data_IF_985862139489
#
_entry.id   IF_985862139489
#
_cell.length_a   1.000
_cell.length_b   1.000
_cell.length_c   1.000
_cell.angle_alpha   90.00
_cell.angle_beta   90.00
_cell.angle_gamma   90.00
#
_symmetry.space_group_name_H-M   'P 1'
#
loop_
_entity.id
_entity.type
_entity.pdbx_description
1 polymer ?
#
# COMPACT_ATOMS: atom_id res chain seq x y z
N UNK A 1 13.07 3.57 23.82
CA UNK A 1 13.13 3.29 22.18
C UNK A 1 12.83 4.82 21.62
N UNK A 2 13.59 5.42 20.50
CA UNK A 2 13.69 6.44 19.86
C UNK A 2 12.36 6.87 19.77
N UNK A 3 11.40 7.86 19.85
CA UNK A 3 10.20 8.15 19.15
C UNK A 3 10.33 9.23 18.30
N UNK A 4 11.61 9.99 17.85
CA UNK A 4 11.93 10.32 16.77
C UNK A 4 11.81 9.18 15.14
N UNK A 5 12.96 8.15 15.84
CA UNK A 5 12.94 6.98 14.90
C UNK A 5 11.95 6.89 14.56
N UNK A 6 11.10 6.28 15.58
CA UNK A 6 9.33 5.62 15.16
C UNK A 6 8.66 6.38 13.95
N UNK A 7 8.95 7.36 15.00
CA UNK A 7 8.11 8.50 13.34
C UNK A 7 7.79 8.56 11.84
N UNK A 8 9.45 8.48 12.23
CA UNK A 8 10.29 8.84 10.75
C UNK A 8 9.66 7.28 10.22
N UNK A 9 9.75 6.31 10.73
CA UNK A 9 9.60 4.80 10.07
C UNK A 9 7.94 4.85 9.67
N UNK A 10 7.29 5.62 10.64
CA UNK A 10 5.56 5.51 10.62
C UNK A 10 5.14 6.66 9.24
N UNK A 11 5.49 7.34 9.27
CA UNK A 11 5.54 8.51 8.21
C UNK A 11 6.27 7.77 6.55
N UNK A 12 7.01 7.29 6.99
CA UNK A 12 7.63 6.40 5.32
C UNK A 12 6.40 5.64 5.24
N UNK A 13 5.82 4.30 5.65
CA UNK A 13 4.85 3.61 6.09
C UNK A 13 3.52 3.88 5.32
N UNK A 14 3.31 5.36 5.95
CA UNK A 14 2.33 6.06 5.20
C UNK A 14 2.14 6.59 3.99
N UNK A 15 3.34 7.09 3.72
CA UNK A 15 4.20 7.34 1.97
C UNK A 15 4.02 5.93 1.37
N UNK A 16 4.54 4.99 2.19
CA UNK A 16 4.14 3.84 1.27
C UNK A 16 2.59 3.94 0.60
N UNK A 17 2.27 3.79 1.30
CA UNK A 17 0.07 3.23 1.75
C UNK A 17 0.33 4.56 0.36
N UNK A 18 0.32 5.88 0.91
CA UNK A 18 -0.31 6.92 0.00
C UNK A 18 -0.11 6.26 -1.75
N UNK A 19 1.56 6.14 -1.90
CA UNK A 19 2.09 6.04 -3.45
C UNK A 19 1.38 4.62 -4.08
N UNK A 20 1.01 3.55 -3.23
CA UNK A 20 0.17 2.38 -3.40
C UNK A 20 -0.78 2.24 -3.72
N UNK A 21 -1.59 3.16 -3.08
CA UNK A 21 -3.21 3.64 -3.69
C UNK A 21 -2.77 4.55 -4.62
N UNK A 22 -2.18 5.63 -5.16
CA UNK A 22 -2.33 6.23 -6.18
C UNK A 22 -2.02 5.00 -7.56
N UNK A 23 -1.16 4.22 -7.23
CA UNK A 23 -0.78 3.07 -8.25
C UNK A 23 -2.01 2.26 -8.64
N UNK A 24 -3.08 1.71 -7.06
CA UNK A 24 -4.36 0.91 -7.68
C UNK A 24 -5.20 1.30 -8.04
N UNK A 25 -5.17 2.97 -7.90
CA UNK A 25 -6.54 3.89 -8.32
C UNK A 25 -5.89 3.67 -10.20
N UNK A 26 -4.34 3.79 -10.26
CA UNK A 26 -4.35 4.03 -11.75
C UNK A 26 -4.75 2.38 -12.50
N UNK A 27 -4.40 1.56 -11.39
CA UNK A 27 -4.64 0.25 -12.33
C UNK A 27 -6.28 0.06 -12.63
N UNK A 28 -6.71 0.37 -11.53
CA UNK A 28 -8.48 0.25 -11.77
C UNK A 28 -9.04 0.86 -12.66
N UNK A 29 -8.27 2.08 -12.94
CA UNK A 29 -8.72 3.04 -13.95
C UNK A 29 -8.46 2.31 -15.28
N UNK A 30 -7.57 1.68 -15.60
CA UNK A 30 -6.50 0.76 -16.52
C UNK A 30 -8.04 -0.30 -16.63
N UNK A 31 -8.72 -0.93 -16.09
CA UNK A 31 -9.40 -2.08 -15.88
C UNK A 31 -10.83 -1.43 -16.38
N UNK A 32 -11.19 -0.42 -16.54
CA UNK A 32 -12.38 0.60 -17.22
C UNK A 32 -12.55 0.92 -18.28
N UNK A 33 -10.91 0.78 -19.01
CA UNK A 33 -10.64 1.21 -20.28
C UNK A 33 -11.05 -0.10 -21.15
N UNK A 34 -12.06 0.25 -22.09
CA UNK A 34 -13.07 -0.61 -23.09
C UNK A 34 -11.34 -0.59 -24.17
N UNK A 35 -10.66 -0.22 -24.29
CA UNK A 35 -9.60 -0.20 -25.38
C UNK A 35 -8.46 -0.85 -24.83
N UNK A 36 -8.24 -1.82 -23.56
CA UNK A 36 -7.26 -2.64 -22.91
C UNK A 36 -7.73 -4.17 -23.87
N UNK A 37 -6.33 -4.55 -23.94
CA UNK A 37 -6.15 -6.24 -24.51
C UNK A 37 -6.86 -6.61 -23.29
N UNK A 38 -7.52 -8.25 -23.53
CA UNK A 38 -7.60 -9.01 -22.73
C UNK A 38 -6.88 -9.13 -21.90
N UNK A 39 -5.65 -9.82 -22.40
CA UNK A 39 -4.79 -10.57 -21.67
C UNK A 39 -4.36 -9.13 -21.02
N UNK A 40 -4.41 -8.37 -20.98
CA UNK A 40 -4.49 -7.68 -19.39
C UNK A 40 -5.63 -7.33 -18.32
N UNK A 41 -6.39 -8.18 -18.36
CA UNK A 41 -7.35 -8.36 -17.48
C UNK A 41 -6.37 -9.16 -16.07
N UNK A 42 -5.79 -10.25 -16.14
CA UNK A 42 -5.87 -11.18 -15.23
C UNK A 42 -4.16 -10.67 -14.58
N UNK A 43 -3.38 -9.88 -15.53
CA UNK A 43 -2.14 -9.03 -15.19
C UNK A 43 -2.65 -7.92 -14.44
N UNK A 44 -3.85 -7.21 -14.68
CA UNK A 44 -3.91 -5.93 -13.82
C UNK A 44 -4.61 -6.57 -12.47
N UNK A 45 -5.27 -7.66 -12.62
CA UNK A 45 -5.77 -8.81 -11.15
C UNK A 45 -4.84 -9.04 -10.64
N UNK A 46 -3.21 -9.39 -11.08
CA UNK A 46 -2.09 -9.52 -10.09
C UNK A 46 -1.79 -8.27 -9.70
N UNK A 47 -1.32 -7.54 -10.50
CA UNK A 47 -1.58 -5.91 -9.45
C UNK A 47 -2.31 -5.27 -8.76
N UNK A 48 -3.23 -5.65 -8.46
CA UNK A 48 -4.50 -4.84 -7.88
C UNK A 48 -4.24 -5.62 -6.62
N UNK A 49 -4.02 -7.28 -6.65
CA UNK A 49 -3.57 -7.97 -5.49
C UNK A 49 -2.15 -7.34 -4.53
N UNK A 50 -1.11 -7.11 -5.56
CA UNK A 50 0.21 -6.67 -5.28
C UNK A 50 0.31 -5.75 -4.56
N UNK A 51 -0.31 -4.54 -4.92
CA UNK A 51 -0.28 -3.45 -4.29
C UNK A 51 -1.54 -3.66 -3.20
N UNK A 52 -2.41 -4.15 -2.65
CA UNK A 52 -3.38 -4.50 -1.86
C UNK A 52 -2.22 -4.86 -0.77
N UNK A 53 -1.47 -6.00 -0.69
CA UNK A 53 -0.73 -6.84 0.09
C UNK A 53 0.60 -5.68 0.65
N UNK A 54 1.39 -4.85 -0.89
CA UNK A 54 1.84 -3.76 0.26
C UNK A 54 1.39 -2.52 1.05
N UNK A 55 -0.01 -2.70 0.90
CA UNK A 55 -0.50 -1.53 1.91
C UNK A 55 -0.72 -2.35 3.19
N UNK A 56 -1.26 -3.27 2.69
CA UNK A 56 -1.58 -4.22 3.82
C UNK A 56 -0.17 -4.58 4.80
N UNK A 57 0.48 -4.76 4.60
CA UNK A 57 1.91 -5.06 4.98
C UNK A 57 2.37 -3.60 5.63
N UNK A 58 2.21 -2.25 5.01
CA UNK A 58 2.51 -0.77 5.67
C UNK A 58 1.63 -0.64 6.60
N UNK A 59 0.40 -1.23 6.93
CA UNK A 59 -0.73 -0.78 8.02
C UNK A 59 -0.18 -1.68 9.22
N UNK A 60 0.47 -2.99 8.80
CA UNK A 60 0.54 -3.47 9.81
C UNK A 60 1.94 -3.28 10.80
N UNK A 61 2.31 -2.73 9.94
CA UNK A 61 4.15 -2.14 10.39
C UNK A 61 3.73 -0.95 11.26
N UNK A 62 2.84 0.04 11.05
CA UNK A 62 2.44 0.69 11.82
C UNK A 62 1.51 0.87 13.26
N UNK A 63 0.58 -0.37 13.10
CA UNK A 63 0.38 -0.69 13.80
C UNK A 63 1.47 -1.85 15.05
N UNK A 64 1.85 -2.55 14.73
CA UNK A 64 3.46 -2.97 15.54
C UNK A 64 3.76 -1.83 16.23
N UNK A 65 4.07 -0.82 15.14
CA UNK A 65 5.14 0.09 16.02
C UNK A 65 4.58 0.86 17.13
N UNK A 66 3.25 1.30 16.11
CA UNK A 66 2.34 2.12 17.61
C UNK A 66 2.45 1.37 18.74
N UNK A 67 2.31 -0.18 18.79
CA UNK A 67 1.82 -1.29 19.87
C UNK A 67 3.22 -1.27 20.93
N UNK A 68 4.56 -0.96 20.02
CA UNK A 68 5.65 -0.99 20.76
C UNK A 68 5.61 0.01 21.20
N UNK A 69 5.34 1.42 21.21
CA UNK A 69 6.08 3.00 21.55
C UNK A 69 4.23 3.44 22.92
N UNK A 70 3.69 2.84 21.94
CA UNK A 70 2.41 2.88 23.20
C UNK A 70 1.90 1.82 23.77
N UNK A 71 2.48 0.83 24.76
CA UNK A 71 2.14 -0.39 25.17
C UNK A 71 1.36 -0.66 26.01
N UNK A 72 -0.23 -0.30 25.78
CA UNK A 72 -1.01 0.00 26.46
C UNK A 72 -2.21 -1.36 26.19
#
# INVERSE_FOLDING_TARGET
MNTTTVKRVIRRQFNTIIDEEKKLKRVLSMETDDSAPEYTVSGLYTRVEQHLDEIVKAQNKIVLLQSIVNPD
#
